data_IF_821499303767
#
_entry.id   IF_821499303767
#
_cell.length_a   1.000
_cell.length_b   1.000
_cell.length_c   1.000
_cell.angle_alpha   90.00
_cell.angle_beta   90.00
_cell.angle_gamma   90.00
#
_symmetry.space_group_name_H-M   'P 1'
#
loop_
_entity.id
_entity.type
_entity.pdbx_description
1 polymer ?
#
# COMPACT_ATOMS: atom_id res chain seq x y z
N UNK A 1 2.25 -20.69 -15.39
CA UNK A 1 1.49 -19.96 -14.45
C UNK A 1 2.11 -19.29 -12.87
N UNK A 2 1.56 -18.01 -13.69
CA UNK A 2 1.97 -17.05 -12.53
C UNK A 2 1.52 -17.08 -11.16
N UNK A 3 1.88 -17.61 -9.90
CA UNK A 3 1.81 -17.77 -8.65
C UNK A 3 1.58 -16.30 -8.00
N UNK A 4 0.02 -15.62 -7.91
CA UNK A 4 -0.32 -14.82 -7.07
C UNK A 4 -0.13 -15.51 -5.57
N UNK A 5 0.05 -14.13 -4.62
CA UNK A 5 -0.31 -14.16 -3.13
C UNK A 5 -0.87 -13.30 -2.51
N UNK A 6 -1.76 -13.21 -1.57
CA UNK A 6 -2.21 -11.81 -0.49
C UNK A 6 -1.49 -11.56 0.09
N UNK A 7 -0.52 -10.80 0.73
CA UNK A 7 0.23 -9.97 1.75
C UNK A 7 -0.65 -8.89 2.33
N UNK A 8 -0.32 -9.03 4.14
CA UNK A 8 -1.23 -7.88 4.63
C UNK A 8 -0.16 -7.41 5.86
N UNK A 9 -0.20 -6.15 5.78
CA UNK A 9 0.92 -5.35 6.44
C UNK A 9 0.30 -4.38 7.43
N UNK A 10 0.43 -4.00 8.54
CA UNK A 10 0.17 -3.42 9.39
C UNK A 10 1.29 -1.95 9.26
N UNK A 11 0.71 -1.05 9.05
CA UNK A 11 1.93 0.19 8.95
C UNK A 11 1.21 1.47 10.34
N UNK A 12 1.58 1.80 11.28
CA UNK A 12 1.05 2.44 12.28
C UNK A 12 2.30 3.63 12.83
N UNK A 13 3.52 3.68 12.01
CA UNK A 13 4.21 4.98 12.60
C UNK A 13 4.33 5.64 10.85
N UNK A 14 4.73 7.15 11.33
CA UNK A 14 5.16 7.96 10.59
C UNK A 14 6.54 7.95 9.71
N UNK A 15 6.26 8.40 8.71
CA UNK A 15 7.71 7.75 7.63
C UNK A 15 7.90 6.41 7.67
N UNK A 16 7.09 5.44 8.04
CA UNK A 16 7.34 4.02 7.50
C UNK A 16 7.02 3.70 6.08
N UNK A 17 7.81 2.90 5.59
CA UNK A 17 7.82 2.27 3.84
C UNK A 17 7.90 0.92 4.21
N UNK A 18 7.13 0.60 3.02
CA UNK A 18 6.99 -0.92 2.38
C UNK A 18 7.43 -0.90 1.21
N UNK A 19 7.49 -2.50 0.82
CA UNK A 19 8.05 -2.93 -0.12
C UNK A 19 6.58 -3.18 -0.93
N UNK A 20 6.60 -2.49 -2.91
CA UNK A 20 5.60 -2.97 -3.55
C UNK A 20 5.54 -4.62 -4.12
N UNK A 21 6.72 -5.28 -3.94
CA UNK A 21 7.00 -6.86 -4.15
C UNK A 21 6.05 -7.25 -5.43
N UNK A 22 6.45 -6.53 -6.34
CA UNK A 22 5.53 -7.07 -7.88
C UNK A 22 3.60 -6.91 -7.54
N UNK A 23 3.52 -5.46 -7.13
CA UNK A 23 2.01 -5.79 -6.72
C UNK A 23 1.36 -5.18 -7.98
N UNK A 24 0.45 -6.08 -7.84
CA UNK A 24 -0.64 -6.23 -9.14
C UNK A 24 -1.71 -4.98 -8.43
N UNK A 25 -2.02 -5.27 -7.37
CA UNK A 25 -2.92 -4.65 -6.70
C UNK A 25 -3.09 -4.23 -5.23
N UNK A 26 -3.60 -3.02 -4.22
CA UNK A 26 -3.37 -3.36 -3.77
C UNK A 26 -4.79 -2.58 -2.97
N UNK A 27 -5.21 -2.79 -1.57
CA UNK A 27 -6.26 -1.78 -1.08
C UNK A 27 -5.27 -1.38 0.49
N UNK A 28 -5.79 0.06 0.56
CA UNK A 28 -5.15 0.55 1.66
C UNK A 28 -6.33 0.99 2.85
N UNK A 29 -6.80 0.46 3.61
CA UNK A 29 -7.11 0.49 4.82
C UNK A 29 -7.41 1.45 6.05
N UNK A 30 -7.68 2.52 5.97
CA UNK A 30 -7.20 3.30 7.28
C UNK A 30 -7.91 3.20 8.16
N UNK A 31 -7.79 2.52 9.33
CA UNK A 31 -7.96 1.88 10.85
C UNK A 31 -7.71 2.83 11.85
N UNK A 32 -6.94 3.78 11.78
CA UNK A 32 -6.63 4.90 12.89
C UNK A 32 -7.26 6.33 12.57
N UNK A 33 -7.45 7.24 13.42
CA UNK A 33 -8.36 7.92 13.83
C UNK A 33 -7.79 9.54 13.21
N UNK A 34 -6.87 9.43 12.31
CA UNK A 34 -6.35 10.33 11.43
C UNK A 34 -6.26 9.94 9.84
N UNK A 35 -6.10 11.34 8.96
CA UNK A 35 -6.04 10.87 7.77
C UNK A 35 -4.64 10.55 7.54
N UNK A 36 -4.52 9.35 6.74
CA UNK A 36 -3.03 8.43 6.43
C UNK A 36 -2.95 9.47 4.71
N UNK A 37 -1.65 10.12 4.58
CA UNK A 37 -1.24 10.37 3.19
C UNK A 37 -0.14 9.19 2.93
N UNK A 38 -0.31 8.46 1.97
CA UNK A 38 0.27 7.15 1.70
C UNK A 38 1.00 7.70 -0.26
N UNK A 39 2.33 7.78 -0.19
CA UNK A 39 2.86 8.31 -1.49
C UNK A 39 4.23 7.60 -2.12
N UNK A 40 4.60 7.58 -3.40
CA UNK A 40 5.41 6.37 -3.76
C UNK A 40 6.82 7.41 -3.08
N UNK A 41 7.67 6.69 -2.89
CA UNK A 41 8.89 6.91 -1.93
C UNK A 41 9.85 7.50 -3.62
N UNK A 42 9.82 8.76 -3.24
CA UNK A 42 10.49 9.78 -4.40
C UNK A 42 9.46 10.70 -5.62
N UNK A 43 8.34 9.65 -5.19
CA UNK A 43 7.42 10.83 -6.24
C UNK A 43 6.47 12.08 -5.00
N UNK A 44 6.17 12.98 -5.99
CA UNK A 44 5.64 14.15 -5.17
C UNK A 44 4.20 13.86 -4.93
N UNK A 45 3.33 13.01 -5.24
CA UNK A 45 2.30 12.74 -5.23
C UNK A 45 1.58 11.91 -3.84
N UNK A 46 0.73 12.59 -3.19
CA UNK A 46 0.15 11.58 -1.97
C UNK A 46 -1.29 11.35 -1.82
N UNK A 47 -1.52 10.13 -1.41
CA UNK A 47 -3.41 9.73 -1.78
C UNK A 47 -3.56 9.61 -0.39
N UNK A 48 -4.56 10.33 0.04
CA UNK A 48 -5.27 10.25 1.28
C UNK A 48 -6.37 10.05 1.39
N UNK A 49 -6.10 9.04 2.99
CA UNK A 49 -7.23 7.97 3.01
C UNK A 49 -7.44 8.14 4.46
N UNK A 50 -9.17 8.86 4.30
CA UNK A 50 -9.80 9.62 5.55
C UNK A 50 -9.75 8.21 6.64
N UNK A 51 -9.89 8.68 7.80
CA UNK A 51 -10.72 7.61 8.64
C UNK A 51 -11.89 6.62 8.24
N UNK A 52 -11.61 5.38 9.03
CA UNK A 52 -12.92 4.34 8.11
C UNK A 52 -12.79 4.19 7.11
N UNK A 53 -12.57 4.87 5.97
CA UNK A 53 -12.11 4.87 4.45
C UNK A 53 -11.10 3.43 4.11
N UNK A 54 -11.24 2.91 2.92
CA UNK A 54 -10.53 2.13 2.13
C UNK A 54 -10.22 2.86 0.49
N UNK A 55 -9.32 2.84 0.05
CA UNK A 55 -8.54 3.01 -1.01
C UNK A 55 -8.15 1.63 -1.90
N UNK A 56 -8.47 1.13 -3.09
CA UNK A 56 -7.44 0.12 -3.94
C UNK A 56 -7.00 1.43 -5.27
N UNK A 57 -5.46 0.61 -4.70
CA UNK A 57 -4.77 1.31 -5.99
C UNK A 57 -4.47 -0.12 -6.73
N UNK A 58 -4.35 0.14 -7.79
CA UNK A 58 -3.93 -0.49 -9.38
C UNK A 58 -3.64 -0.05 -10.53
N UNK A 59 -2.75 -0.33 -11.26
CA UNK A 59 -2.53 0.05 -12.95
C UNK A 59 -3.71 -0.70 -13.67
N UNK A 60 -4.12 0.35 -14.60
CA UNK A 60 -5.08 -0.43 -15.73
C UNK A 60 -4.31 -1.37 -16.49
N UNK A 61 -4.86 -2.16 -17.18
CA UNK A 61 -4.35 -3.36 -18.15
C UNK A 61 -3.36 -4.59 -17.71
N UNK A 62 -2.96 -4.35 -16.11
CA UNK A 62 -2.37 -5.50 -15.39
C UNK A 62 -0.87 -5.36 -15.30
N UNK A 63 -0.51 -4.23 -15.75
CA UNK A 63 0.33 -3.86 -14.65
C UNK A 63 1.05 -3.84 -13.65
N UNK A 64 2.40 -4.23 -13.40
CA UNK A 64 2.81 -4.74 -11.88
C UNK A 64 3.07 -2.56 -11.16
N UNK A 65 3.42 -2.85 -10.15
CA UNK A 65 3.62 -1.75 -9.20
C UNK A 65 4.97 -2.21 -8.37
N UNK A 66 6.02 -1.81 -8.40
CA UNK A 66 6.87 -2.02 -8.10
C UNK A 66 8.12 -1.10 -7.44
N UNK A 67 8.74 -0.70 -6.11
CA UNK A 67 9.25 0.21 -5.81
C UNK A 67 8.76 -0.01 -4.03
N UNK A 68 8.65 1.11 -3.95
CA UNK A 68 8.41 1.56 -2.27
C UNK A 68 7.55 2.52 -2.24
N UNK A 69 5.93 2.02 -1.43
CA UNK A 69 5.32 3.10 -0.47
C UNK A 69 5.98 3.47 0.73
N UNK A 70 5.86 5.08 1.31
CA UNK A 70 5.79 5.49 2.33
C UNK A 70 4.16 5.82 3.12
N UNK A 71 3.96 6.20 4.09
CA UNK A 71 2.77 7.16 4.89
C UNK A 71 3.26 8.13 5.81
N UNK A 72 2.45 8.98 5.74
CA UNK A 72 2.56 9.96 7.02
C UNK A 72 1.27 9.91 7.05
N UNK A 73 0.58 9.97 8.96
CA UNK A 73 -0.13 10.46 9.22
C UNK A 73 -0.71 11.55 9.20
N UNK A 74 -1.57 12.48 9.59
CA UNK A 74 -1.93 13.95 9.85
C UNK A 74 -1.84 13.44 11.83
N UNK A 75 -1.48 14.64 12.35
CA UNK A 75 -0.65 14.54 13.63
C UNK A 75 -2.96 14.72 14.61
N UNK A 76 -2.31 14.14 16.11
CA UNK A 76 -3.51 13.38 16.52
C UNK A 76 -3.89 12.03 16.14
N UNK A 77 -4.53 11.79 17.91
CA UNK A 77 -5.57 10.26 17.64
C UNK A 77 -3.85 8.98 17.12
N UNK A 78 -4.78 7.78 17.23
CA UNK A 78 -4.08 6.62 16.70
C UNK A 78 -3.81 6.60 15.79
N UNK A 79 -2.34 5.85 14.60
CA UNK A 79 -2.84 5.60 13.92
C UNK A 79 -2.67 4.18 13.20
N UNK A 80 -3.35 3.25 13.07
CA UNK A 80 -3.07 2.66 11.42
C UNK A 80 -4.01 2.82 10.39
N UNK A 81 -2.56 1.47 9.50
CA UNK A 81 -3.11 1.42 8.09
C UNK A 81 -2.77 0.32 7.60
N UNK A 82 -3.79 -0.72 7.60
CA UNK A 82 -3.82 -1.68 6.75
C UNK A 82 -3.69 -1.87 4.99
N UNK A 83 -2.69 -2.56 5.15
CA UNK A 83 -2.37 -2.55 3.64
C UNK A 83 -2.31 -4.29 3.06
N UNK A 84 -3.07 -4.00 1.90
CA UNK A 84 -3.40 -5.63 1.44
C UNK A 84 -2.92 -5.46 -0.20
N UNK A 85 -1.84 -6.30 -0.08
CA UNK A 85 -1.38 -6.56 -1.36
C UNK A 85 -1.64 -7.87 -2.21
N UNK A 86 -1.76 -7.57 -3.49
CA UNK A 86 -2.24 -8.93 -4.28
C UNK A 86 -0.47 -8.82 -4.54
N UNK A 87 0.03 -10.10 -3.95
CA UNK A 87 1.87 -9.83 -5.15
C UNK A 87 1.86 -11.45 -6.49
N UNK A 88 2.92 -10.88 -6.98
CA UNK A 88 2.40 -11.68 -8.35
C UNK A 88 4.09 -12.03 -8.20
N UNK A 89 4.21 -13.47 -8.14
CA UNK A 89 5.63 -14.39 -8.26
C UNK A 89 5.60 -14.26 -9.75
N UNK A 90 7.03 -13.73 -10.23
CA UNK A 90 8.19 -13.81 -11.08
C UNK A 90 8.61 -15.03 -11.50
N UNK A 91 8.50 -16.27 -10.29
CA UNK A 91 9.40 -17.15 -10.61
C UNK A 91 8.96 -18.01 -11.43
N UNK A 92 9.16 -18.43 -12.77
CA UNK A 92 9.09 -19.40 -13.71
C UNK A 92 9.43 -20.81 -12.86
N UNK A 93 8.09 -21.98 -12.86
CA UNK A 93 8.99 -23.10 -12.38
C UNK A 93 9.48 -23.38 -13.25
N UNK A 94 11.13 -23.78 -13.63
CA UNK A 94 11.89 -24.31 -14.32
C UNK A 94 11.57 -25.97 -13.99
#
# INVERSE_FOLDING_TARGET
MSNARIIHKTVSENGETWDLSNTRMMTLENRGETTALVGYVGGDVSIPIEPGLSRELGLPFGDILTGHFTVRFKEGGENELLVIQTVISTEEKF
#
